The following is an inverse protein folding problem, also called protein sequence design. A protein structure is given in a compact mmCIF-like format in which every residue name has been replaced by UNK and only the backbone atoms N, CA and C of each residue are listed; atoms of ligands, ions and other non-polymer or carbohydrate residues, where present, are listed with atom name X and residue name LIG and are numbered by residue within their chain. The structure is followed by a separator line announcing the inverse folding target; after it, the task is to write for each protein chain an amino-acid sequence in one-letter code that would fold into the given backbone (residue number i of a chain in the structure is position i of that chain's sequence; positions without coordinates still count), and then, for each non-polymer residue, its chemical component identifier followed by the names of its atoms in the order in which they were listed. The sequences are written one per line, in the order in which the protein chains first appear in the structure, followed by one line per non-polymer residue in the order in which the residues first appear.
data_IF_687012394916
#
_entry.id   IF_687012394916
#
_cell.length_a   1.000
_cell.length_b   1.000
_cell.length_c   1.000
_cell.angle_alpha   90.00
_cell.angle_beta   90.00
_cell.angle_gamma   90.00
#
_symmetry.space_group_name_H-M   'P 1'
#
loop_
_entity.id
_entity.type
_entity.pdbx_description
1 polymer ?
#
# COMPACT_ATOMS: atom_id res chain seq x y z
N UNK A 1 4.16 20.71 -13.67
CA UNK A 1 4.02 19.38 -13.26
C UNK A 1 3.70 18.80 -14.25
N UNK A 2 4.04 17.17 -14.73
CA UNK A 2 2.92 15.88 -14.85
C UNK A 2 2.34 15.49 -14.39
N UNK A 3 1.15 15.61 -14.67
CA UNK A 3 0.81 13.86 -13.17
C UNK A 3 0.17 12.81 -14.10
N UNK A 4 0.64 11.42 -14.12
CA UNK A 4 1.42 11.43 -12.71
C UNK A 4 2.82 11.90 -13.26
N UNK A 5 3.82 12.71 -11.95
CA UNK A 5 5.08 12.69 -11.76
C UNK A 5 6.32 11.31 -12.28
N UNK A 6 5.94 10.44 -12.45
CA UNK A 6 6.32 9.44 -12.89
C UNK A 6 5.55 8.76 -14.13
N UNK A 7 5.57 8.23 -14.83
CA UNK A 7 4.47 7.69 -15.88
C UNK A 7 4.75 6.10 -15.60
N UNK A 8 5.55 5.64 -15.19
CA UNK A 8 5.67 4.17 -14.52
C UNK A 8 6.38 4.78 -13.25
N UNK A 9 6.04 4.24 -12.12
CA UNK A 9 6.85 4.62 -10.81
C UNK A 9 8.09 3.74 -10.65
N UNK A 10 9.48 4.59 -11.19
CA UNK A 10 10.57 4.39 -11.06
C UNK A 10 11.25 3.54 -12.36
N UNK A 11 10.60 3.33 -13.72
CA UNK A 11 10.79 2.84 -14.69
C UNK A 11 10.18 1.29 -14.35
N UNK A 12 9.68 1.01 -13.40
CA UNK A 12 8.64 -0.71 -12.90
C UNK A 12 8.40 -0.33 -11.87
N UNK A 13 6.62 -0.82 -11.73
CA UNK A 13 6.11 -0.97 -10.76
C UNK A 13 6.14 -2.20 -10.54
N UNK A 14 6.59 -3.21 -11.17
CA UNK A 14 6.94 -4.91 -10.77
C UNK A 14 8.54 -4.78 -9.56
N UNK A 15 9.26 -3.51 -9.85
CA UNK A 15 10.17 -3.57 -8.68
C UNK A 15 9.65 -3.40 -7.47
N UNK A 16 10.95 -3.75 -6.14
CA UNK A 16 10.63 -3.54 -4.71
C UNK A 16 9.73 -2.16 -4.44
N UNK A 17 8.85 -2.02 -4.48
CA UNK A 17 7.94 -0.73 -3.69
C UNK A 17 7.33 -0.48 -2.35
N UNK A 18 7.74 0.58 -1.90
CA UNK A 18 7.61 -0.15 -0.73
C UNK A 18 5.90 0.00 -0.40
N UNK A 19 5.39 0.94 -1.22
CA UNK A 19 3.50 0.72 -1.81
C UNK A 19 3.25 -0.92 -1.57
N UNK A 20 3.80 -1.57 -2.74
CA UNK A 20 3.58 -2.75 -2.36
C UNK A 20 3.84 -3.67 -1.44
N UNK A 21 4.95 -3.68 -0.90
CA UNK A 21 4.91 -3.84 0.36
C UNK A 21 3.96 -3.97 1.52
N UNK A 22 3.92 -2.51 1.41
CA UNK A 22 2.90 -2.11 2.61
C UNK A 22 1.71 -2.65 2.83
N UNK A 23 1.29 -2.46 1.29
CA UNK A 23 -0.16 -3.11 0.97
C UNK A 23 -0.67 -4.46 0.74
N UNK A 24 0.55 -5.18 0.59
CA UNK A 24 0.32 -6.75 1.10
C UNK A 24 0.53 -7.17 2.94
N UNK A 25 1.47 -6.35 3.08
CA UNK A 25 1.75 -6.41 4.49
C UNK A 25 0.35 -6.27 5.43
N UNK A 26 -0.48 -5.32 4.46
CA UNK A 26 -1.65 -4.86 5.30
C UNK A 26 -2.99 -5.98 5.30
N UNK A 27 -2.70 -6.94 3.99
CA UNK A 27 -3.80 -7.98 3.82
C UNK A 27 -3.86 -8.52 5.40
N UNK A 28 -2.69 -8.88 5.79
CA UNK A 28 -2.29 -9.81 6.92
C UNK A 28 -3.49 -9.36 8.24
N UNK A 29 -3.56 -8.37 9.20
CA UNK A 29 -4.42 -7.68 9.65
C UNK A 29 -5.93 -7.41 9.66
N UNK A 30 -5.59 -7.21 7.92
CA UNK A 30 -7.77 -7.22 7.82
C UNK A 30 -7.82 -8.61 7.61
N UNK A 31 -7.50 -9.47 7.30
CA UNK A 31 -7.65 -10.98 7.32
C UNK A 31 -8.08 -11.86 8.46
N UNK A 32 -6.83 -11.68 9.34
CA UNK A 32 -7.38 -11.67 10.38
C UNK A 32 -8.54 -11.30 11.60
N UNK A 33 -8.81 -9.45 11.34
CA UNK A 33 -10.05 -9.34 11.16
C UNK A 33 -11.32 -10.05 10.21
N UNK A 34 -11.15 -10.36 9.44
CA UNK A 34 -12.02 -11.12 8.79
C UNK A 34 -12.06 -12.04 8.86
N UNK A 35 -11.90 -13.13 9.64
CA UNK A 35 -11.40 -14.58 9.88
C UNK A 35 -11.95 -14.25 11.36
N UNK A 36 -11.56 -13.98 12.27
CA UNK A 36 -12.05 -13.31 13.33
C UNK A 36 -13.04 -12.72 14.21
N UNK A 37 -13.17 -12.03 13.10
CA UNK A 37 -14.60 -11.08 13.93
C UNK A 37 -15.87 -11.03 12.48
N UNK A 38 -16.32 -11.81 11.72
CA UNK A 38 -17.13 -12.11 11.07
C UNK A 38 -18.10 -10.67 10.86
N UNK A 39 -18.80 -10.24 12.12
CA UNK A 39 -19.49 -9.47 11.61
C UNK A 39 -19.23 -8.17 12.03
N UNK A 40 -17.43 -8.06 12.08
CA UNK A 40 -16.70 -6.67 11.87
C UNK A 40 -16.09 -6.71 10.35
N UNK A 41 -16.71 -7.01 8.97
CA UNK A 41 -16.18 -7.00 7.63
C UNK A 41 -15.51 -5.99 7.56
N UNK A 42 -14.16 -6.15 6.87
CA UNK A 42 -13.17 -5.35 6.90
C UNK A 42 -13.41 -4.61 5.44
N UNK A 43 -14.49 -5.07 4.72
CA UNK A 43 -14.76 -4.59 3.16
C UNK A 43 -13.91 -3.40 2.64
N UNK A 44 -13.95 -1.96 3.58
CA UNK A 44 -13.57 -0.79 2.80
C UNK A 44 -12.03 -0.73 2.85
N UNK A 45 -10.81 -1.60 3.63
CA UNK A 45 -10.13 -1.29 4.20
C UNK A 45 -9.14 -2.75 2.76
N UNK A 46 -10.24 -3.80 2.64
CA UNK A 46 -9.77 -4.53 1.77
C UNK A 46 -9.59 -4.87 0.59
N UNK A 47 -11.23 -3.58 0.34
CA UNK A 47 -11.35 -3.12 -1.18
C UNK A 47 -10.34 -1.83 -1.56
N UNK A 48 -9.80 -1.27 -0.75
CA UNK A 48 -8.87 -0.28 -0.89
C UNK A 48 -7.48 -0.64 -0.62
N UNK A 49 -6.82 -1.86 -0.43
CA UNK A 49 -5.62 -2.62 -0.45
C UNK A 49 -5.58 -3.45 -2.18
N UNK A 50 -6.65 -4.17 -2.09
CA UNK A 50 -6.66 -4.94 -3.13
C UNK A 50 -6.65 -3.86 -4.40
N UNK A 51 -7.47 -3.03 -4.72
CA UNK A 51 -8.19 -2.03 -5.73
C UNK A 51 -6.90 -0.88 -5.80
N UNK A 52 -6.21 -0.64 -5.09
CA UNK A 52 -4.63 -0.10 -4.70
C UNK A 52 -3.52 -0.93 -5.12
N UNK A 53 -3.77 -2.49 -4.96
CA UNK A 53 -2.11 -3.39 -5.47
C UNK A 53 -2.57 -3.24 -7.17
N UNK A 54 -4.34 -3.89 -7.61
CA UNK A 54 -4.15 -3.43 -8.66
C UNK A 54 -4.15 -2.33 -9.74
N UNK A 55 -4.68 -1.31 -9.15
CA UNK A 55 -3.70 0.22 -9.89
C UNK A 55 -2.84 0.02 -10.06
N UNK A 56 -2.09 -0.36 -8.49
CA UNK A 56 -0.66 0.40 -9.27
C UNK A 56 0.30 -0.40 -9.54
N UNK A 57 0.29 -1.88 -9.39
CA UNK A 57 0.92 -2.67 -9.92
C UNK A 57 0.65 -3.04 -11.93
N UNK A 58 -0.31 -3.04 -11.81
CA UNK A 58 -1.37 -3.42 -13.12
C UNK A 58 -2.03 -1.92 -14.18
N UNK A 59 -2.58 -1.43 -13.84
CA UNK A 59 -3.18 0.01 -14.58
C UNK A 59 -2.48 0.78 -14.74
N UNK A 60 -1.34 1.21 -13.31
CA UNK A 60 -0.67 2.53 -13.53
C UNK A 60 0.64 2.38 -14.73
N UNK A 61 0.67 0.95 -14.95
CA UNK A 61 2.06 1.20 -16.32
C UNK A 61 1.72 1.39 -17.45
N UNK A 62 0.36 0.83 -17.76
CA UNK A 62 -0.10 1.35 -18.74
C UNK A 62 -1.17 2.31 -18.96
N UNK A 63 -1.62 2.92 -18.22
CA UNK A 63 -2.58 3.62 -17.89
C UNK A 63 -2.22 4.63 -17.01
N UNK A 64 -0.97 5.67 -17.39
CA UNK A 64 -0.43 6.00 -16.15
C UNK A 64 -1.61 7.16 -15.27
N UNK A 65 -2.35 8.33 -15.60
CA UNK A 65 -3.28 8.78 -15.61
C UNK A 65 -4.17 8.11 -14.75
N UNK A 66 -4.96 7.12 -14.99
CA UNK A 66 -6.25 6.24 -14.17
C UNK A 66 -5.38 5.59 -13.59
N UNK A 67 -4.04 4.89 -13.34
CA UNK A 67 -3.74 4.21 -12.70
C UNK A 67 -2.77 4.77 -10.79
N UNK A 68 -2.43 5.97 -11.02
CA UNK A 68 -2.52 7.00 -10.41
C UNK A 68 -3.11 7.29 -9.64
N UNK A 69 -4.18 7.76 -10.00
CA UNK A 69 -5.07 8.64 -9.72
C UNK A 69 -6.64 7.49 -8.54
N UNK A 70 -6.35 5.95 -9.62
CA UNK A 70 -7.02 4.78 -8.85
C UNK A 70 -6.36 4.17 -7.28
N UNK A 71 -4.82 4.34 -7.41
CA UNK A 71 -3.89 4.32 -6.40
C UNK A 71 -4.14 5.23 -5.61
N UNK A 72 -4.34 6.64 -5.40
CA UNK A 72 -4.56 7.32 -4.83
C UNK A 72 -6.02 7.28 -4.19
N UNK A 73 -6.70 6.97 -4.83
CA UNK A 73 -8.22 6.82 -4.22
C UNK A 73 -8.32 5.99 -3.68
N UNK A 74 -7.70 4.60 -3.92
CA UNK A 74 -7.40 3.04 -3.44
C UNK A 74 -7.01 3.32 -1.74
N UNK A 75 -6.02 4.23 -1.56
CA UNK A 75 -5.11 4.50 -0.48
C UNK A 75 -5.94 5.48 0.49
N UNK A 76 -6.50 6.38 0.18
CA UNK A 76 -7.23 7.15 0.71
C UNK A 76 -8.75 6.20 1.20
N UNK A 77 -9.46 5.36 0.70
CA UNK A 77 -10.33 4.30 1.12
C UNK A 77 -9.98 3.79 2.21
N UNK A 78 -8.71 3.49 1.94
CA UNK A 78 -8.12 2.64 3.29
C UNK A 78 -7.48 3.83 4.81
N UNK A 79 -6.97 4.46 4.36
CA UNK A 79 -6.54 5.76 5.37
C UNK A 79 -8.55 6.28 6.21
N UNK A 80 -9.98 6.25 5.28
CA UNK A 80 -10.97 6.60 5.49
C UNK A 80 -11.82 5.60 6.29
N UNK A 81 -11.19 4.07 5.94
CA UNK A 81 -11.65 3.26 7.03
C UNK A 81 -11.65 3.29 8.50
N UNK A 82 -11.02 4.07 9.23
CA UNK A 82 -11.07 4.23 10.47
C UNK A 82 -12.14 4.69 10.45
N UNK A 83 -13.31 6.13 9.87
CA UNK A 83 -14.75 6.34 10.00
C UNK A 83 -15.83 5.41 10.17
N UNK A 84 -15.63 4.39 9.45
CA UNK A 84 -16.90 3.33 9.33
C UNK A 84 -17.18 3.09 10.94
N UNK A 85 -18.29 2.70 11.24
CA UNK A 85 -19.08 2.27 12.53
C UNK A 85 -18.14 1.44 13.40
N UNK A 86 -18.03 0.37 12.63
CA UNK A 86 -17.92 -1.17 12.55
C UNK A 86 -15.93 -1.20 12.73
N UNK A 87 -15.46 0.10 12.42
CA UNK A 87 -14.35 -0.38 12.65
C UNK A 87 -13.37 -0.04 14.12
N UNK A 88 -13.93 1.20 15.10
CA UNK A 88 -14.12 0.52 16.14
C UNK A 88 -14.17 -0.24 17.05
N UNK A 89 -14.64 -1.62 17.02
CA UNK A 89 -14.87 -2.67 17.53
C UNK A 89 -13.77 -3.31 16.87
N UNK A 90 -13.09 -2.92 15.73
CA UNK A 90 -11.26 -3.86 15.67
C UNK A 90 -10.45 -4.24 16.90
N UNK A 91 -10.25 -5.27 17.32
CA UNK A 91 -8.83 -5.07 18.00
C UNK A 91 -7.61 -4.09 17.42
N UNK A 92 -7.42 -3.30 18.54
CA UNK A 92 -6.52 -1.95 17.86
C UNK A 92 -5.74 -2.54 17.69
N UNK A 93 -4.50 -2.97 17.92
CA UNK A 93 -3.36 -3.73 17.21
C UNK A 93 -3.60 -3.71 15.17
N UNK A 94 -4.52 -4.26 15.23
CA UNK A 94 -4.84 -4.69 13.66
C UNK A 94 -5.19 -3.38 13.25
N UNK A 95 -6.20 -2.93 14.02
CA UNK A 95 -6.64 -1.33 13.15
C UNK A 95 -5.49 -0.45 13.00
N UNK A 96 -4.55 0.02 14.13
CA UNK A 96 -3.37 0.77 13.98
C UNK A 96 -2.46 0.32 13.12
N UNK A 97 -2.55 -1.17 12.78
CA UNK A 97 -1.34 -1.86 11.96
C UNK A 97 -1.72 -1.40 10.43
N UNK A 98 -3.19 -1.51 9.94
CA UNK A 98 -3.67 -1.23 8.88
C UNK A 98 -3.24 0.41 8.45
N UNK A 99 -3.78 0.95 9.27
CA UNK A 99 -3.69 2.32 8.97
C UNK A 99 -1.95 2.99 9.18
N UNK A 100 -1.43 2.30 9.66
CA UNK A 100 0.22 2.75 9.60
C UNK A 100 1.17 2.46 8.47
N UNK A 101 0.64 1.12 7.76
CA UNK A 101 0.81 0.66 6.56
C UNK A 101 -0.03 0.95 5.00
N UNK A 102 -0.88 2.17 5.58
CA UNK A 102 -1.63 2.87 4.66
C UNK A 102 -0.61 3.74 4.39
N UNK A 103 -0.21 4.42 5.54
CA UNK A 103 0.58 6.06 5.59
C UNK A 103 1.90 5.57 4.81
N UNK A 104 2.47 4.34 5.38
CA UNK A 104 3.62 3.97 4.09
C UNK A 104 3.69 3.84 2.81
N UNK A 105 2.15 3.48 2.51
CA UNK A 105 1.74 3.21 1.01
C UNK A 105 1.41 4.64 0.22
N UNK A 106 0.80 5.79 1.20
CA UNK A 106 0.58 6.97 1.21
C UNK A 106 1.65 7.69 0.29
N UNK A 107 3.14 7.51 1.46
CA UNK A 107 4.42 8.30 0.71
C UNK A 107 4.85 7.97 -0.29
N UNK A 108 5.11 6.51 -0.86
CA UNK A 108 5.13 6.10 -1.91
C UNK A 108 4.66 6.93 -2.94
N UNK A 109 3.04 6.66 -2.83
CA UNK A 109 2.16 7.16 -4.42
C UNK A 109 1.69 8.17 -4.33
N UNK A 110 2.45 9.53 -3.29
CA UNK A 110 2.48 10.74 -3.37
C UNK A 110 3.81 11.29 -3.97
N UNK A 111 5.15 10.19 -3.63
CA UNK A 111 5.82 10.76 -4.47
C UNK A 111 5.72 10.36 -5.71
N UNK A 112 5.33 9.01 -6.19
CA UNK A 112 5.42 8.81 -7.79
C UNK A 112 3.98 9.47 -8.54
N UNK A 113 3.13 10.28 -7.93
CA UNK A 113 1.84 10.79 -8.03
C UNK A 113 2.10 12.47 -8.50
N UNK A 114 2.85 12.99 -7.46
CA UNK A 114 2.93 14.33 -7.09
C UNK A 114 4.37 14.88 -7.12
N UNK A 115 5.15 13.88 -7.39
CA UNK A 115 6.88 14.47 -7.13
C UNK A 115 6.96 15.31 -6.03
N UNK A 116 6.71 14.74 -5.14
CA UNK A 116 6.76 15.03 -3.67
C UNK A 116 7.74 14.58 -3.45
N UNK A 117 8.45 15.17 -2.25
CA UNK A 117 9.34 14.58 -1.27
C UNK A 117 8.58 14.58 -0.44
N UNK A 118 8.62 12.50 -0.16
CA UNK A 118 8.39 11.75 1.03
C UNK A 118 9.66 11.49 1.74
N UNK A 119 9.71 10.92 2.90
CA UNK A 119 10.63 10.66 4.12
C UNK A 119 10.78 9.17 3.71
N UNK A 120 9.74 8.55 3.69
CA UNK A 120 10.40 6.50 3.62
C UNK A 120 10.84 6.49 1.99
N UNK A 121 10.19 7.28 0.95
CA UNK A 121 10.98 7.11 -0.21
C UNK A 121 12.24 7.25 -0.51
N UNK A 122 12.39 8.32 0.29
CA UNK A 122 14.22 9.29 0.61
C UNK A 122 14.67 7.77 0.68
N UNK A 123 14.64 7.06 2.19
CA UNK A 123 15.10 6.07 2.94
C UNK A 123 14.75 4.91 2.36
N UNK A 124 13.98 4.34 1.55
CA UNK A 124 13.79 3.36 1.03
C UNK A 124 14.91 3.16 0.05
N UNK A 125 15.14 4.04 -1.41
CA UNK A 125 15.87 4.62 -2.17
C UNK A 125 17.66 4.84 -1.80
N UNK A 126 17.47 5.26 -0.20
CA UNK A 126 19.14 5.23 0.37
C UNK A 126 19.47 3.55 0.99
N UNK A 127 18.45 2.53 1.07
CA UNK A 127 19.07 1.27 0.68
C UNK A 127 17.97 0.34 1.61
N UNK A 128 17.12 0.74 1.92
CA UNK A 128 15.63 -0.18 2.26
C UNK A 128 15.27 -0.58 1.19
N UNK A 129 15.32 -0.38 -0.03
CA UNK A 129 15.03 -1.17 -1.39
C UNK A 129 15.99 -2.61 -0.93
N UNK A 130 17.13 -2.78 -0.73
CA UNK A 130 18.13 -3.70 -0.78
C UNK A 130 17.78 -4.48 0.29
N UNK A 131 17.61 -3.96 1.92
CA UNK A 131 17.23 -4.82 2.48
C UNK A 131 16.07 -5.74 2.88
N UNK A 132 15.04 -5.47 2.22
CA UNK A 132 13.94 -5.99 1.89
C UNK A 132 13.57 -7.04 0.49
N UNK A 133 14.68 -6.77 -0.32
CA UNK A 133 14.82 -7.54 -1.42
C UNK A 133 16.31 -8.92 -0.48
N UNK A 134 16.97 -8.74 0.22
CA UNK A 134 17.77 -9.32 1.14
C UNK A 134 17.12 -10.70 2.12
N UNK A 135 16.36 -9.84 2.81
CA UNK A 135 15.27 -10.51 3.18
C UNK A 135 14.30 -11.64 2.99
N UNK A 136 13.83 -11.04 1.64
CA UNK A 136 13.07 -11.90 1.13
C UNK A 136 13.90 -13.21 0.07
N UNK A 137 15.37 -12.62 -0.04
CA UNK A 137 16.08 -14.11 -0.53
C UNK A 137 16.21 -14.53 0.37
N UNK A 138 16.66 -14.45 1.66
CA UNK A 138 16.94 -15.46 3.09
C UNK A 138 15.69 -16.48 3.02
N UNK A 139 14.29 -15.95 3.38
CA UNK A 139 13.37 -16.96 3.46
C UNK A 139 12.96 -17.86 2.31
N UNK A 140 13.61 -17.55 1.12
CA UNK A 140 13.29 -18.44 -0.04
C UNK A 140 14.43 -19.31 -0.47
N UNK A 141 15.69 -19.40 0.35
CA UNK A 141 16.66 -20.14 1.04
C UNK A 141 16.55 -21.27 2.08
N UNK A 142 15.85 -20.63 2.80
CA UNK A 142 15.37 -21.36 3.90
C UNK A 142 14.10 -22.27 4.01
N UNK A 143 13.24 -21.73 3.19
CA UNK A 143 11.77 -22.95 2.70
C UNK A 143 12.08 -24.16 2.12
#
# INVERSE_FOLDING_TARGET
MSFPYHAVPDGSAALPHHYVTATLAALVPILIVWDNDPRREPWMALCGVLGGLVSFGMVWPRYPVIGASLTLAANAVVLLAPFRPGWREWPRRHAVAVVLLALVALDDSLQHALGWHTPIDAAWKAGGRAAVVDAAEVVVRVV
#
